data_IF_763972647129
#
_entry.id   IF_763972647129
#
_cell.length_a   1.000
_cell.length_b   1.000
_cell.length_c   1.000
_cell.angle_alpha   90.00
_cell.angle_beta   90.00
_cell.angle_gamma   90.00
#
_symmetry.space_group_name_H-M   'P 1'
#
loop_
_entity.id
_entity.type
_entity.pdbx_description
1 polymer ?
#
# COMPACT_ATOMS: atom_id res chain seq x y z
N UNK A 1 -31.62 -39.49 20.48
CA UNK A 1 -30.61 -39.73 19.16
C UNK A 1 -30.13 -38.69 18.99
N UNK A 2 -29.69 -37.43 19.12
CA UNK A 2 -29.43 -36.22 19.30
C UNK A 2 -28.61 -36.05 17.74
N UNK A 3 -29.20 -35.38 17.32
CA UNK A 3 -28.58 -34.63 15.16
C UNK A 3 -27.41 -33.78 15.62
N UNK A 4 -26.26 -34.06 15.49
CA UNK A 4 -24.94 -32.89 15.97
C UNK A 4 -24.86 -32.48 14.32
N UNK A 5 -24.91 -31.38 14.53
CA UNK A 5 -25.48 -30.57 13.08
C UNK A 5 -24.13 -29.90 12.94
N UNK A 6 -22.92 -30.67 12.33
CA UNK A 6 -21.72 -30.46 12.12
C UNK A 6 -21.45 -29.26 11.18
N UNK A 7 -21.44 -28.00 12.09
CA UNK A 7 -21.84 -26.44 10.97
C UNK A 7 -20.43 -25.98 9.95
N UNK A 8 -20.81 -26.39 8.96
CA UNK A 8 -19.51 -26.11 7.57
C UNK A 8 -18.86 -25.55 8.62
N UNK A 9 -17.24 -25.71 9.07
CA UNK A 9 -16.33 -24.83 9.36
C UNK A 9 -15.57 -24.38 8.14
N UNK A 10 -16.70 -22.86 7.72
CA UNK A 10 -15.77 -21.90 7.00
C UNK A 10 -14.40 -21.53 7.02
N UNK A 11 -13.99 -22.10 6.20
CA UNK A 11 -12.62 -22.38 6.47
C UNK A 11 -11.96 -20.80 6.47
N UNK A 12 -11.59 -19.61 7.10
CA UNK A 12 -11.27 -18.32 7.46
C UNK A 12 -10.29 -18.42 7.08
N UNK A 13 -9.65 -17.88 5.55
CA UNK A 13 -7.88 -17.80 5.28
C UNK A 13 -7.85 -16.68 6.13
N UNK A 14 -6.82 -16.60 6.66
CA UNK A 14 -5.85 -15.99 7.36
C UNK A 14 -5.72 -14.23 6.20
N UNK A 15 -4.94 -14.50 4.86
CA UNK A 15 -5.45 -13.46 4.31
C UNK A 15 -6.68 -12.74 4.04
N UNK A 16 -7.71 -12.97 4.41
CA UNK A 16 -8.89 -12.28 4.26
C UNK A 16 -8.97 -11.31 5.63
N UNK A 17 -8.25 -11.60 6.86
CA UNK A 17 -7.96 -10.67 7.90
C UNK A 17 -7.58 -9.21 7.44
N UNK A 18 -8.13 -7.75 7.82
CA UNK A 18 -7.93 -6.97 7.35
C UNK A 18 -6.08 -6.76 7.49
N UNK A 19 -5.88 -6.71 8.42
CA UNK A 19 -4.61 -6.39 9.54
C UNK A 19 -3.66 -7.13 8.71
N UNK A 20 -3.65 -8.54 8.48
CA UNK A 20 -2.78 -9.71 7.77
C UNK A 20 -2.60 -8.67 6.16
N UNK A 21 -3.94 -8.45 5.18
CA UNK A 21 -3.43 -7.95 4.41
C UNK A 21 -2.43 -6.30 4.33
N UNK A 22 -2.92 -5.65 5.38
CA UNK A 22 -2.52 -4.00 5.86
C UNK A 22 -0.47 -4.75 5.93
N UNK A 23 -0.21 -5.24 6.26
CA UNK A 23 1.10 -6.18 7.02
C UNK A 23 1.62 -6.56 5.70
N UNK A 24 1.45 -7.55 4.70
CA UNK A 24 1.34 -7.94 3.43
C UNK A 24 1.95 -6.83 2.62
N UNK A 25 0.65 -5.55 2.42
CA UNK A 25 1.27 -4.73 1.52
C UNK A 25 2.32 -3.57 2.16
N UNK A 26 2.21 -3.52 3.26
CA UNK A 26 3.83 -3.03 3.85
C UNK A 26 4.87 -3.80 3.21
N UNK A 27 4.71 -4.96 4.02
CA UNK A 27 6.01 -5.84 3.01
C UNK A 27 6.42 -5.58 1.59
N UNK A 28 5.62 -5.66 1.01
CA UNK A 28 5.64 -5.57 -0.40
C UNK A 28 6.41 -3.69 -0.63
N UNK A 29 5.42 -3.08 0.30
CA UNK A 29 5.72 -1.44 0.15
C UNK A 29 7.75 -1.42 0.25
N UNK A 30 7.90 -2.02 1.19
CA UNK A 30 9.56 -1.72 1.66
C UNK A 30 10.23 -2.76 0.56
N UNK A 31 10.22 -3.88 -0.14
CA UNK A 31 10.49 -4.98 -0.87
C UNK A 31 10.68 -3.89 -2.09
N UNK A 32 9.92 -3.14 -2.68
CA UNK A 32 9.82 -2.14 -3.56
C UNK A 32 10.74 -1.19 -3.41
N UNK A 33 10.61 -0.49 -2.47
CA UNK A 33 11.61 0.62 -2.06
C UNK A 33 13.59 0.11 -2.14
N UNK A 34 13.85 -0.77 -1.53
CA UNK A 34 14.84 -1.99 -1.18
C UNK A 34 15.15 -1.85 -2.72
N UNK A 35 14.56 -2.34 -3.36
CA UNK A 35 14.66 -2.92 -5.02
C UNK A 35 14.65 -1.25 -5.77
N UNK A 36 13.66 -0.61 -5.79
CA UNK A 36 14.25 0.86 -6.26
C UNK A 36 15.69 1.42 -5.51
N UNK A 37 16.24 1.24 -4.05
CA UNK A 37 17.43 1.53 -4.09
C UNK A 37 18.65 1.03 -4.53
N UNK A 38 18.64 -0.55 -4.99
CA UNK A 38 19.69 -1.39 -5.07
C UNK A 38 19.68 -0.85 -6.81
N UNK A 39 18.38 -0.67 -7.21
CA UNK A 39 18.57 -0.02 -8.95
C UNK A 39 19.35 1.54 -9.09
N UNK A 40 19.61 1.91 -8.06
CA UNK A 40 20.05 2.93 -8.03
C UNK A 40 19.16 4.14 -8.45
N UNK A 41 17.90 4.16 -8.48
CA UNK A 41 16.63 5.18 -9.04
C UNK A 41 17.36 6.45 -8.60
N UNK A 42 17.33 7.65 -9.51
CA UNK A 42 17.41 9.07 -8.97
C UNK A 42 15.77 9.54 -7.89
N UNK A 43 16.26 10.31 -7.27
CA UNK A 43 15.08 10.46 -6.38
C UNK A 43 13.68 11.22 -6.47
N UNK A 44 14.03 11.70 -7.97
CA UNK A 44 12.31 11.66 -8.78
C UNK A 44 11.75 10.73 -8.76
N UNK A 45 11.87 9.65 -9.61
CA UNK A 45 11.81 8.36 -9.76
C UNK A 45 11.75 7.04 -8.65
N UNK A 46 12.46 7.38 -7.48
CA UNK A 46 12.30 6.38 -6.23
C UNK A 46 10.82 7.48 -5.11
N UNK A 47 10.32 8.89 -5.05
CA UNK A 47 9.20 9.43 -5.46
C UNK A 47 8.04 8.60 -6.34
N UNK A 48 8.04 8.18 -7.07
CA UNK A 48 7.28 8.24 -8.26
C UNK A 48 6.72 7.06 -7.72
N UNK A 49 7.48 6.07 -7.81
CA UNK A 49 8.26 4.32 -7.01
C UNK A 49 7.06 4.46 -6.04
N UNK A 50 7.45 5.05 -5.19
CA UNK A 50 6.79 4.81 -3.78
C UNK A 50 5.16 5.05 -3.47
N UNK A 51 5.18 5.89 -3.84
CA UNK A 51 3.48 6.16 -4.49
C UNK A 51 3.06 5.59 -5.34
N UNK A 52 3.29 4.92 -6.21
CA UNK A 52 2.92 3.99 -6.88
C UNK A 52 2.72 2.70 -6.26
N UNK A 53 3.57 1.89 -5.70
CA UNK A 53 4.10 0.84 -4.95
C UNK A 53 3.17 0.79 -4.18
N UNK A 54 2.65 2.07 -2.90
CA UNK A 54 1.63 2.28 -1.99
C UNK A 54 0.35 2.05 -2.20
N UNK A 55 -0.09 2.84 -3.23
CA UNK A 55 -1.17 2.93 -4.34
C UNK A 55 -1.06 1.54 -4.92
N UNK A 56 -0.91 0.66 -5.33
CA UNK A 56 -1.12 -1.23 -6.31
C UNK A 56 -1.06 -1.50 -5.24
N UNK A 57 -0.28 -1.73 -4.00
CA UNK A 57 -0.17 -2.69 -2.88
C UNK A 57 -1.72 -2.75 -1.74
N UNK A 58 -2.25 -1.60 -1.81
CA UNK A 58 -3.51 -1.00 -1.58
C UNK A 58 -4.95 -1.39 -1.92
N UNK A 59 -4.96 -1.96 -3.14
CA UNK A 59 -5.89 -2.15 -3.85
C UNK A 59 -7.33 -3.06 -2.97
N UNK A 60 -6.93 -3.64 -2.17
CA UNK A 60 -7.76 -4.80 -1.45
C UNK A 60 -7.84 -4.13 0.12
N UNK A 61 -7.66 -3.07 0.05
CA UNK A 61 -8.12 -2.12 2.11
C UNK A 61 -8.65 -1.00 1.77
N UNK A 62 -9.22 -0.78 3.36
CA UNK A 62 -10.24 0.10 3.31
C UNK A 62 -9.45 1.86 2.99
N UNK A 63 -9.98 2.74 2.65
CA UNK A 63 -9.78 3.99 2.14
C UNK A 63 -8.78 4.50 3.30
N UNK A 64 -8.62 4.14 4.78
CA UNK A 64 -7.99 4.59 5.93
C UNK A 64 -6.55 3.92 5.98
N UNK A 65 -6.34 2.44 5.51
CA UNK A 65 -5.33 1.93 5.60
C UNK A 65 -4.57 2.40 4.56
N UNK A 66 -5.16 2.29 3.33
CA UNK A 66 -4.49 3.07 2.14
C UNK A 66 -4.11 5.01 2.45
N UNK A 67 -4.65 5.60 3.18
CA UNK A 67 -4.15 6.75 3.41
C UNK A 67 -3.24 6.59 4.82
N UNK A 68 -3.02 5.07 5.20
CA UNK A 68 -2.09 5.04 6.75
C UNK A 68 -0.77 4.38 5.55
N UNK A 69 -1.05 3.86 4.16
CA UNK A 69 0.15 3.49 3.27
C UNK A 69 0.41 4.62 2.57
N UNK A 70 -0.12 5.65 2.70
CA UNK A 70 0.84 7.13 2.20
C UNK A 70 1.80 7.64 2.85
N UNK A 71 1.10 8.06 4.25
CA UNK A 71 1.88 8.11 5.43
C UNK A 71 3.36 7.36 6.02
N UNK A 72 3.57 5.89 5.36
CA UNK A 72 4.00 5.27 5.58
C UNK A 72 5.08 5.18 4.15
N UNK A 73 5.08 5.28 3.18
CA UNK A 73 5.58 6.06 1.71
C UNK A 73 6.18 7.06 2.09
N UNK A 74 5.60 7.96 2.74
CA UNK A 74 5.66 9.30 2.97
C UNK A 74 7.24 9.46 3.63
N UNK A 75 7.02 8.30 4.68
CA UNK A 75 8.25 8.58 6.20
C UNK A 75 9.32 7.62 5.68
N UNK A 76 9.18 6.18 4.97
CA UNK A 76 10.26 5.77 4.12
C UNK A 76 10.79 6.91 3.22
N UNK A 77 10.28 7.37 2.30
CA UNK A 77 10.92 8.63 1.20
C UNK A 77 11.36 9.89 2.15
N UNK A 78 11.33 9.90 2.88
CA UNK A 78 11.34 11.34 3.39
C UNK A 78 12.90 10.85 4.35
N UNK A 79 12.43 9.96 5.30
CA UNK A 79 13.31 9.07 6.14
C UNK A 79 14.45 8.97 5.41
N UNK A 80 14.46 7.95 4.71
CA UNK A 80 15.53 7.25 4.03
C UNK A 80 15.78 7.51 2.66
N UNK A 81 15.52 8.13 1.95
CA UNK A 81 15.79 8.60 0.85
C UNK A 81 16.53 9.79 0.33
N UNK A 82 15.78 11.00 1.04
CA UNK A 82 16.28 12.38 1.43
C UNK A 82 17.04 12.66 3.05
N UNK A 83 17.02 11.93 3.82
CA UNK A 83 17.49 12.19 4.83
C UNK A 83 18.93 11.14 5.05
N UNK A 84 20.13 11.38 5.14
CA UNK A 84 20.95 10.45 5.56
C UNK A 84 20.83 9.88 6.92
N UNK A 85 20.30 10.19 7.76
CA UNK A 85 20.43 10.25 9.24
C UNK A 85 18.42 9.16 9.35
N UNK A 86 17.79 9.35 8.64
CA UNK A 86 16.73 8.33 8.92
C UNK A 86 15.52 9.38 9.47
N UNK A 87 15.58 10.66 9.77
CA UNK A 87 14.97 11.47 9.88
C UNK A 87 13.79 12.02 9.37
N UNK A 88 12.65 12.21 10.65
CA UNK A 88 11.28 12.45 10.12
C UNK A 88 11.71 13.88 10.18
N UNK A 89 11.59 15.03 9.55
CA UNK A 89 11.17 16.50 9.50
C UNK A 89 9.59 16.50 9.41
N UNK A 90 9.04 17.65 9.95
CA UNK A 90 8.07 18.23 9.91
C UNK A 90 8.18 19.77 9.22
N UNK A 91 8.94 20.02 8.48
CA UNK A 91 9.04 21.08 7.96
C UNK A 91 8.10 21.58 6.80
N UNK A 92 7.58 22.93 6.62
CA UNK A 92 6.53 23.10 5.83
C UNK A 92 6.23 21.99 4.53
N UNK A 93 7.63 22.40 3.79
CA UNK A 93 7.61 20.74 2.34
C UNK A 93 7.61 19.87 3.15
N UNK A 94 7.76 19.15 4.04
CA UNK A 94 7.42 17.62 4.55
C UNK A 94 6.24 17.77 4.92
N UNK A 95 5.17 18.44 5.39
CA UNK A 95 4.17 18.79 5.37
C UNK A 95 2.97 18.29 3.94
N UNK A 96 3.51 19.31 3.05
CA UNK A 96 3.20 19.43 1.51
C UNK A 96 3.51 17.91 1.14
N UNK A 97 4.36 17.14 1.14
CA UNK A 97 4.91 16.42 0.38
C UNK A 97 3.97 15.46 1.02
N UNK A 98 3.92 14.98 2.56
CA UNK A 98 3.17 14.14 3.23
C UNK A 98 1.34 14.30 2.80
N UNK A 99 1.08 15.06 2.83
CA UNK A 99 -0.70 15.49 2.17
C UNK A 99 -0.51 14.91 0.47
N UNK A 100 0.47 15.37 -0.43
CA UNK A 100 0.69 14.52 -2.04
C UNK A 100 0.70 12.61 -1.90
N UNK A 101 1.57 12.33 -0.89
CA UNK A 101 1.61 11.35 -0.66
C UNK A 101 0.93 10.54 -0.40
N UNK A 102 -0.16 11.43 0.43
CA UNK A 102 -1.43 10.35 0.93
C UNK A 102 -2.51 10.38 -0.19
N UNK A 103 -3.13 11.79 -0.68
CA UNK A 103 -3.83 12.10 -1.96
C UNK A 103 -3.64 11.13 -2.99
N UNK A 104 -1.96 10.75 -3.51
CA UNK A 104 -1.58 10.13 -4.52
C UNK A 104 -1.81 8.98 -4.48
N UNK A 105 -1.33 8.52 -3.42
CA UNK A 105 -1.71 7.13 -3.19
C UNK A 105 -2.76 6.58 -2.97
N UNK A 106 -4.17 7.05 -2.50
CA UNK A 106 -5.67 7.25 -2.81
C UNK A 106 -5.55 7.17 -4.00
N UNK A 107 -5.45 8.02 -4.85
CA UNK A 107 -5.78 8.67 -6.14
C UNK A 107 -5.21 7.34 -7.27
N UNK A 108 -4.32 6.54 -7.09
CA UNK A 108 -3.60 5.23 -7.41
C UNK A 108 -4.27 4.34 -6.96
N UNK A 109 -4.79 4.00 -5.83
CA UNK A 109 -5.69 2.97 -5.43
C UNK A 109 -7.10 2.87 -5.96
N UNK A 110 -7.56 3.97 -5.83
CA UNK A 110 -8.79 3.79 -6.81
C UNK A 110 -8.75 3.58 -8.03
N UNK A 111 -7.65 4.33 -8.92
CA UNK A 111 -7.71 3.91 -10.72
C UNK A 111 -7.38 2.89 -10.35
N UNK A 112 -6.29 1.94 -9.48
CA UNK A 112 -6.27 0.75 -9.75
C UNK A 112 -6.91 -0.16 -9.48
N UNK A 113 -8.11 -0.32 -8.48
CA UNK A 113 -9.28 -1.30 -8.11
C UNK A 113 -10.57 -0.67 -9.66
N UNK A 114 -10.31 0.36 -9.89
CA UNK A 114 -11.34 0.43 -11.30
C UNK A 114 -10.85 -0.51 -12.04
N UNK A 115 -9.90 -0.47 -12.60
CA UNK A 115 -9.37 -1.39 -13.67
C UNK A 115 -9.23 -2.80 -13.36
N UNK A 116 -8.80 -3.27 -11.47
CA UNK A 116 -9.11 -4.68 -11.69
C UNK A 116 -10.63 -4.68 -11.61
N UNK A 117 -11.61 -4.33 -11.64
CA UNK A 117 -12.99 -4.82 -11.42
C UNK A 117 -13.38 -4.61 -13.03
N UNK A 118 -12.83 -3.81 -13.91
CA UNK A 118 -13.18 -4.26 -15.03
C UNK A 118 -12.69 -5.14 -16.21
N UNK A 119 -11.19 -5.60 -15.77
CA UNK A 119 -10.40 -6.86 -16.31
C UNK A 119 -11.38 -8.10 -15.61
N UNK A 120 -11.99 -7.55 -13.85
CA UNK A 120 -12.75 -9.57 -13.58
C UNK A 120 -14.43 -9.68 -14.63
N UNK A 121 -14.56 -8.31 -14.91
CA UNK A 121 -16.37 -8.20 -15.64
C UNK A 121 -15.92 -8.39 -17.10
N UNK A 122 -14.74 -8.64 -17.63
CA UNK A 122 -14.64 -9.22 -19.60
C UNK A 122 -14.14 -10.45 -18.95
N UNK A 123 -13.57 -10.74 -18.26
CA UNK A 123 -13.17 -12.52 -17.95
C UNK A 123 -14.21 -13.51 -17.96
N UNK A 124 -15.56 -12.89 -17.76
CA UNK A 124 -16.37 -13.38 -17.36
C UNK A 124 -17.34 -14.41 -18.25
N UNK A 125 -16.73 -12.92 -19.60
CA UNK A 125 -18.07 -13.44 -20.51
C UNK A 125 -16.79 -14.37 -21.76
#
# INVERSE_FOLDING_TARGET
>A
MTTMTDSPRTTSRMTTEPGVRFGIANGLLVATLITASVARLEVPAMELVAVAAAGLVAVGLSHAMTAGLGVIAWAWFTGFVENDFGQLTLAPDDLRRLVVFVVATLAVAVVARHIHHSIKENARV
#
